data_IF_689469993414
#
_entry.id   IF_689469993414
#
_cell.length_a   1.000
_cell.length_b   1.000
_cell.length_c   1.000
_cell.angle_alpha   90.00
_cell.angle_beta   90.00
_cell.angle_gamma   90.00
#
_symmetry.space_group_name_H-M   'P 1'
#
loop_
_entity.id
_entity.type
_entity.pdbx_description
1 polymer ?
#
# COMPACT_ATOMS: atom_id res chain seq x y z
N UNK A 1 -32.77 5.35 31.11
CA UNK A 1 -31.83 4.49 31.13
C UNK A 1 -31.99 3.37 29.63
N UNK A 2 -30.57 3.48 28.93
CA UNK A 2 -30.77 2.44 28.02
C UNK A 2 -29.92 1.09 28.68
N UNK A 3 -30.83 -0.04 28.29
CA UNK A 3 -30.52 -1.34 28.63
C UNK A 3 -29.15 -1.47 28.45
N UNK A 4 -27.98 -2.07 29.64
CA UNK A 4 -26.86 -2.33 29.12
C UNK A 4 -26.55 -3.21 27.88
N UNK A 5 -27.41 -4.45 27.33
CA UNK A 5 -27.80 -5.15 26.01
C UNK A 5 -27.44 -4.20 25.33
N UNK A 6 -28.72 -3.28 25.32
CA UNK A 6 -28.61 -2.09 23.76
C UNK A 6 -27.56 -1.52 23.54
N UNK A 7 -26.70 -1.03 24.52
CA UNK A 7 -25.49 -0.14 24.82
C UNK A 7 -24.43 -1.36 24.05
N UNK A 8 -24.40 -2.82 24.68
CA UNK A 8 -23.76 -3.28 24.16
C UNK A 8 -23.61 -3.65 22.71
N UNK A 9 -24.74 -4.14 21.91
CA UNK A 9 -25.16 -4.13 20.88
C UNK A 9 -24.33 -2.62 20.06
N UNK A 10 -25.13 -1.58 20.30
CA UNK A 10 -24.60 -0.48 19.58
C UNK A 10 -23.02 -0.41 19.16
N UNK A 11 -22.42 -0.74 20.54
CA UNK A 11 -20.75 -1.03 20.57
C UNK A 11 -20.36 -1.43 19.71
N UNK A 12 -20.89 -3.10 19.52
CA UNK A 12 -20.34 -4.34 18.89
C UNK A 12 -21.04 -3.93 16.93
N UNK A 13 -22.17 -3.33 17.02
CA UNK A 13 -21.84 -2.94 15.40
C UNK A 13 -21.20 -1.77 14.99
N UNK A 14 -21.04 -0.76 16.10
CA UNK A 14 -19.98 0.05 15.53
C UNK A 14 -18.35 -0.42 15.27
N UNK A 15 -18.14 -1.33 16.16
CA UNK A 15 -16.46 -1.45 15.73
C UNK A 15 -16.57 -2.88 14.33
N UNK A 16 -17.50 -2.87 14.51
CA UNK A 16 -17.76 -4.13 12.74
C UNK A 16 -17.78 -3.25 11.65
N UNK A 17 -18.57 -2.53 11.90
CA UNK A 17 -18.76 -1.20 10.66
C UNK A 17 -17.63 -0.69 10.18
N UNK A 18 -16.84 -0.16 11.79
CA UNK A 18 -15.49 0.96 11.33
C UNK A 18 -14.35 -0.56 10.57
N UNK A 19 -14.35 -1.31 11.40
CA UNK A 19 -13.66 -2.77 10.70
C UNK A 19 -13.89 -2.55 8.78
N UNK A 20 -14.89 -2.97 8.72
CA UNK A 20 -15.38 -3.10 7.00
C UNK A 20 -15.58 -2.05 6.36
N UNK A 21 -15.45 -0.45 6.73
CA UNK A 21 -15.11 0.11 5.78
C UNK A 21 -13.48 0.18 5.75
N UNK A 22 -12.85 -0.01 7.05
CA UNK A 22 -11.20 0.42 6.48
C UNK A 22 -10.99 -0.80 5.66
N UNK A 23 -10.92 -1.88 5.78
CA UNK A 23 -11.12 -3.16 4.53
C UNK A 23 -11.43 -2.80 3.51
N UNK A 24 -12.56 -2.45 2.96
CA UNK A 24 -13.08 -1.98 1.96
C UNK A 24 -12.29 -0.80 1.36
N UNK A 25 -12.18 0.41 2.08
CA UNK A 25 -11.09 1.31 1.37
C UNK A 25 -9.59 0.53 0.82
N UNK A 26 -9.33 -0.20 1.82
CA UNK A 26 -8.15 -0.79 1.69
C UNK A 26 -8.21 -1.95 0.14
N UNK A 27 -9.54 -2.51 -0.02
CA UNK A 27 -9.63 -3.55 -1.15
C UNK A 27 -9.62 -2.19 -2.43
N UNK A 28 -10.26 -1.27 -2.56
CA UNK A 28 -10.35 -0.74 -3.29
C UNK A 28 -9.25 0.01 -3.59
N UNK A 29 -8.28 0.71 -2.98
CA UNK A 29 -6.89 1.07 -3.01
C UNK A 29 -6.06 0.50 -3.75
N UNK A 30 -6.40 -1.34 -3.58
CA UNK A 30 -5.06 -2.61 -3.96
C UNK A 30 -6.07 -2.29 -5.18
N UNK A 31 -7.17 -2.36 -5.89
CA UNK A 31 -7.89 -2.33 -7.31
C UNK A 31 -7.09 -1.23 -7.95
N UNK A 32 -7.22 -0.16 -7.67
CA UNK A 32 -6.80 1.14 -8.34
C UNK A 32 -5.04 1.02 -8.39
N UNK A 33 -4.52 0.74 -7.37
CA UNK A 33 -2.97 0.12 -8.08
C UNK A 33 -2.49 -0.57 -8.83
N UNK A 34 -3.29 -1.60 -8.91
CA UNK A 34 -3.29 -2.53 -10.12
C UNK A 34 -3.46 -2.20 -11.29
N UNK A 35 -4.61 -0.98 -11.22
CA UNK A 35 -5.02 -0.61 -12.52
C UNK A 35 -4.12 0.54 -13.25
N UNK A 36 -3.32 1.00 -12.00
CA UNK A 36 -2.37 2.34 -12.30
C UNK A 36 -1.12 1.37 -12.65
N UNK A 37 -0.91 0.09 -12.51
CA UNK A 37 0.56 -0.22 -12.75
C UNK A 37 0.52 -0.60 -14.22
N UNK A 38 -0.80 -1.43 -14.74
CA UNK A 38 -0.80 -1.90 -16.07
C UNK A 38 -0.60 -1.01 -17.04
N UNK A 39 -0.94 0.73 -16.85
CA UNK A 39 -0.77 1.97 -17.45
C UNK A 39 0.86 2.23 -17.99
N UNK A 40 1.69 1.69 -17.08
CA UNK A 40 3.10 1.88 -17.15
C UNK A 40 3.75 0.49 -17.52
N UNK A 41 3.08 -0.63 -17.62
CA UNK A 41 3.43 -1.99 -17.83
C UNK A 41 4.87 -1.55 -19.46
N UNK A 42 4.84 -1.20 -20.47
CA UNK A 42 5.61 0.03 -21.35
C UNK A 42 6.95 -0.37 -20.61
N UNK A 43 6.79 0.56 -19.80
CA UNK A 43 8.50 1.07 -18.92
C UNK A 43 9.16 0.03 -18.40
N UNK A 44 10.27 -0.21 -18.71
CA UNK A 44 11.37 -1.02 -18.41
C UNK A 44 11.68 -0.69 -16.90
N UNK A 45 11.79 -1.26 -16.31
CA UNK A 45 12.39 -1.32 -14.75
C UNK A 45 13.80 -2.41 -14.10
N UNK A 46 14.66 -1.58 -14.01
CA UNK A 46 15.61 -2.60 -13.93
C UNK A 46 16.36 -2.20 -11.97
N UNK A 47 17.04 -2.89 -11.71
CA UNK A 47 17.28 -2.37 -10.35
C UNK A 47 19.12 -3.12 -10.38
N UNK A 48 19.44 -3.29 -11.56
CA UNK A 48 20.64 -2.85 -12.10
C UNK A 48 21.19 -1.22 -12.44
N UNK A 49 22.20 -1.08 -12.43
CA UNK A 49 23.02 0.24 -12.51
C UNK A 49 23.15 0.51 -14.13
N UNK A 50 23.38 -0.97 -15.23
CA UNK A 50 23.58 -0.07 -16.50
C UNK A 50 22.24 -0.86 -16.97
N UNK A 51 21.78 -0.52 -18.21
CA UNK A 51 20.82 -0.81 -18.84
C UNK A 51 21.81 -2.20 -19.89
N UNK A 52 20.34 -2.94 -20.06
CA UNK A 52 20.71 -3.99 -20.99
C UNK A 52 22.13 -3.52 -22.13
N UNK A 53 22.75 -4.44 -22.75
CA UNK A 53 23.63 -4.85 -24.05
C UNK A 53 22.66 -4.28 -25.20
N UNK A 54 22.96 -2.93 -25.99
CA UNK A 54 22.21 -2.50 -27.09
C UNK A 54 21.44 -1.45 -26.60
N UNK A 55 21.00 -0.86 -25.52
CA UNK A 55 20.19 0.24 -25.08
C UNK A 55 21.12 1.43 -24.60
N UNK A 56 21.33 1.98 -25.09
CA UNK A 56 22.26 3.25 -25.29
C UNK A 56 21.52 4.44 -25.30
N UNK A 57 21.44 4.82 -23.66
CA UNK A 57 20.59 5.56 -23.31
C UNK A 57 21.26 7.25 -23.85
N UNK A 58 20.85 7.50 -25.01
CA UNK A 58 21.18 9.11 -25.12
C UNK A 58 20.67 10.03 -24.05
N UNK A 59 20.12 10.07 -23.40
CA UNK A 59 19.77 11.23 -22.17
C UNK A 59 19.05 10.13 -20.62
N UNK A 60 19.47 10.90 -19.65
CA UNK A 60 18.61 10.26 -18.43
C UNK A 60 18.15 11.42 -17.36
N UNK A 61 17.11 11.52 -16.76
CA UNK A 61 16.69 12.44 -16.01
C UNK A 61 16.34 11.62 -14.75
N UNK A 62 16.52 12.24 -13.42
CA UNK A 62 16.25 11.82 -12.24
C UNK A 62 14.90 11.84 -11.92
N UNK A 63 14.18 10.66 -11.32
CA UNK A 63 12.76 10.94 -11.27
C UNK A 63 12.50 9.91 -9.47
N UNK A 64 11.51 10.67 -8.79
CA UNK A 64 11.71 9.94 -7.40
C UNK A 64 10.38 10.06 -7.06
N UNK A 65 10.03 8.49 -6.72
CA UNK A 65 8.60 8.25 -5.78
C UNK A 65 8.44 7.93 -4.33
N UNK A 66 7.62 8.67 -3.81
CA UNK A 66 7.60 8.39 -2.33
C UNK A 66 6.44 8.16 -2.00
N UNK A 67 6.09 7.47 -0.83
CA UNK A 67 4.65 6.71 -0.53
C UNK A 67 4.94 7.15 1.39
N UNK A 68 3.43 7.20 1.94
CA UNK A 68 3.28 7.69 2.92
C UNK A 68 2.10 6.95 3.85
N UNK A 69 2.28 5.91 4.11
CA UNK A 69 0.97 5.11 4.44
C UNK A 69 0.78 4.58 6.04
N UNK A 70 -0.49 5.12 6.64
CA UNK A 70 -0.60 5.27 7.86
C UNK A 70 -1.25 3.82 8.14
N UNK A 71 -1.20 3.51 9.57
CA UNK A 71 -1.51 2.15 10.41
C UNK A 71 -2.70 2.61 10.73
N UNK A 72 -3.72 1.31 10.97
CA UNK A 72 -4.78 2.09 11.47
C UNK A 72 -4.47 1.11 12.95
N UNK A 73 -5.07 2.08 13.98
CA UNK A 73 -4.77 1.58 15.16
C UNK A 73 -5.58 0.55 15.88
N UNK A 74 -6.07 -0.53 15.07
CA UNK A 74 -6.61 -1.56 15.53
C UNK A 74 -5.71 -2.94 14.99
N UNK A 75 -4.91 -2.26 13.95
CA UNK A 75 -4.04 -3.03 13.24
C UNK A 75 -2.95 -3.07 14.61
N UNK A 76 -2.44 -1.92 14.93
CA UNK A 76 -1.56 -1.62 16.02
C UNK A 76 -1.64 -2.57 17.35
N UNK A 77 -3.01 -2.50 17.59
CA UNK A 77 -3.62 -3.20 19.28
C UNK A 77 -3.34 -5.06 18.95
N UNK A 78 -4.28 -5.29 17.73
CA UNK A 78 -3.58 -6.58 17.70
C UNK A 78 -2.16 -7.12 17.25
N UNK A 79 -1.57 -6.47 17.15
CA UNK A 79 0.07 -6.58 16.51
C UNK A 79 0.89 -6.39 18.08
N UNK A 80 0.13 -5.69 18.84
CA UNK A 80 0.57 -5.99 20.16
C UNK A 80 0.09 -7.11 21.07
N UNK A 81 -0.80 -7.45 20.55
CA UNK A 81 -1.39 -8.92 21.51
C UNK A 81 -0.41 -10.17 20.59
N UNK A 82 -0.12 -10.03 19.22
CA UNK A 82 1.01 -10.76 19.00
C UNK A 82 2.41 -10.69 19.60
N UNK A 83 2.77 -9.68 20.20
CA UNK A 83 4.32 -9.51 20.79
C UNK A 83 4.48 -10.48 21.88
N UNK A 84 3.18 -10.84 22.59
CA UNK A 84 3.36 -11.45 23.67
C UNK A 84 3.44 -13.45 23.12
N UNK A 85 3.07 -13.83 22.40
CA UNK A 85 3.04 -15.50 21.73
C UNK A 85 4.18 -15.50 20.53
N UNK A 86 4.52 -14.18 20.42
CA UNK A 86 5.78 -14.21 18.80
C UNK A 86 5.17 -14.22 17.85
N UNK A 87 6.42 -14.00 16.65
CA UNK A 87 5.75 -15.04 15.00
C UNK A 87 5.68 -13.66 14.65
N UNK A 88 5.41 -13.18 13.17
CA UNK A 88 5.52 -12.19 12.08
C UNK A 88 4.58 -11.50 12.19
N UNK A 89 4.85 -10.37 11.91
CA UNK A 89 4.05 -8.80 11.90
C UNK A 89 3.82 -8.55 10.67
N UNK A 90 2.84 -9.75 9.96
CA UNK A 90 2.17 -9.68 8.92
C UNK A 90 0.95 -8.25 8.87
N UNK A 91 0.77 -7.92 9.76
CA UNK A 91 -0.34 -6.62 9.39
C UNK A 91 0.62 -5.63 9.17
N UNK A 92 2.23 -5.05 9.83
CA UNK A 92 3.06 -4.06 9.42
C UNK A 92 3.78 -4.48 7.58
N UNK A 93 3.92 -5.87 7.51
CA UNK A 93 4.31 -6.21 6.34
C UNK A 93 3.24 -5.91 5.10
N UNK A 94 2.36 -6.09 5.29
CA UNK A 94 1.21 -5.19 4.21
C UNK A 94 1.26 -3.76 4.07
N UNK A 95 1.44 -3.08 5.17
CA UNK A 95 1.10 -1.53 5.51
C UNK A 95 2.80 -1.31 4.38
N UNK A 96 4.13 -1.78 4.20
CA UNK A 96 5.37 -1.52 4.06
C UNK A 96 5.47 -2.23 2.75
N UNK A 97 5.03 -3.30 2.31
CA UNK A 97 4.75 -3.52 0.95
C UNK A 97 3.84 -2.65 0.11
N UNK A 98 2.88 -2.40 0.59
CA UNK A 98 1.91 -1.58 0.01
C UNK A 98 2.70 -0.03 0.13
N UNK A 99 3.36 0.68 0.41
CA UNK A 99 3.99 1.62 0.10
C UNK A 99 5.16 1.88 -0.48
N UNK A 100 5.93 0.83 -0.48
CA UNK A 100 6.96 0.14 -1.53
C UNK A 100 6.71 0.45 -2.77
N UNK A 101 5.16 -0.42 -3.40
CA UNK A 101 4.79 -0.55 -4.55
C UNK A 101 3.97 0.81 -4.64
N UNK A 102 3.62 1.21 -4.15
CA UNK A 102 3.10 3.30 -4.09
C UNK A 102 3.97 3.86 -4.50
N UNK A 103 5.30 4.05 -3.86
CA UNK A 103 6.39 5.10 -4.01
C UNK A 103 7.24 4.20 -5.11
N UNK A 104 7.22 2.73 -5.85
CA UNK A 104 7.92 2.24 -6.86
C UNK A 104 7.15 3.28 -8.38
N UNK A 105 5.75 2.58 -7.77
CA UNK A 105 4.67 2.89 -9.30
C UNK A 105 4.57 4.80 -9.39
N UNK A 106 4.46 5.46 -8.62
CA UNK A 106 4.57 7.09 -8.73
C UNK A 106 5.73 7.36 -9.36
N UNK A 107 7.37 6.74 -8.95
CA UNK A 107 8.55 7.04 -9.70
C UNK A 107 8.45 6.29 -11.56
N UNK A 108 7.53 5.24 -11.58
CA UNK A 108 7.75 4.61 -12.58
C UNK A 108 6.43 5.59 -13.57
N UNK A 109 5.57 5.81 -12.98
CA UNK A 109 4.87 6.95 -13.78
C UNK A 109 5.01 8.36 -13.70
N UNK A 110 5.85 8.91 -13.01
CA UNK A 110 6.69 10.34 -13.29
C UNK A 110 7.71 9.78 -14.56
N UNK A 111 8.50 8.84 -14.97
CA UNK A 111 9.22 8.65 -16.07
C UNK A 111 8.16 8.36 -17.46
N UNK A 112 7.28 7.74 -17.07
CA UNK A 112 6.61 7.06 -18.32
C UNK A 112 6.29 8.59 -18.77
N UNK A 113 5.38 9.64 -18.13
CA UNK A 113 5.14 10.55 -18.46
C UNK A 113 5.90 11.62 -19.09
N UNK A 114 7.28 11.32 -18.48
CA UNK A 114 8.72 12.29 -19.21
C UNK A 114 8.43 11.24 -20.51
N UNK A 115 8.06 10.17 -20.76
CA UNK A 115 8.18 9.54 -21.92
C UNK A 115 9.12 8.13 -22.14
N UNK A 116 9.29 7.48 -20.76
CA UNK A 116 10.16 6.60 -20.79
C UNK A 116 9.21 5.47 -21.03
N UNK A 117 9.81 4.00 -21.68
CA UNK A 117 9.34 2.89 -21.95
C UNK A 117 10.32 2.25 -21.92
#
# INVERSE_FOLDING_TARGET
MVSPIVGLLITLVMLVGLGGIGRMRERQHLENLAEREKRVTAVLVLDTAAPPLGLDPVHGELVIGNAVIGTDYLKQFFARWRNLFGGEMKAYQKVLSRARREAQLRMVEDAYDRGAR
#
